data_IF_025956163779
#
_entry.id   IF_025956163779
#
_cell.length_a   1.000
_cell.length_b   1.000
_cell.length_c   1.000
_cell.angle_alpha   90.00
_cell.angle_beta   90.00
_cell.angle_gamma   90.00
#
_symmetry.space_group_name_H-M   'P 1'
#
loop_
_entity.id
_entity.type
_entity.pdbx_description
1 polymer ?
#
# COMPACT_ATOMS: atom_id res chain seq x y z
N UNK A 1 -0.65 -14.16 -43.89
CA UNK A 1 -0.22 -14.61 -42.28
C UNK A 1 0.05 -13.23 -41.67
N UNK A 2 -1.11 -13.11 -40.50
CA UNK A 2 -1.13 -11.94 -39.64
C UNK A 2 -0.37 -12.90 -38.45
N UNK A 3 0.44 -12.50 -38.32
CA UNK A 3 1.27 -12.56 -36.92
C UNK A 3 0.85 -12.09 -35.90
N UNK A 4 -0.54 -12.08 -35.40
CA UNK A 4 -0.97 -11.63 -34.16
C UNK A 4 -0.35 -12.67 -33.05
N UNK A 5 0.05 -12.22 -31.91
CA UNK A 5 0.07 -13.16 -30.79
C UNK A 5 -1.43 -13.77 -30.30
N UNK A 6 -1.45 -15.12 -30.06
CA UNK A 6 -2.47 -15.51 -29.59
C UNK A 6 -3.09 -15.13 -27.99
N UNK A 7 -3.81 -14.08 -28.13
CA UNK A 7 -4.07 -13.44 -26.40
C UNK A 7 -5.32 -13.97 -26.39
N UNK A 8 -5.97 -15.06 -26.54
CA UNK A 8 -7.09 -15.57 -25.66
C UNK A 8 -6.35 -16.15 -24.16
N UNK A 9 -5.61 -16.66 -23.96
CA UNK A 9 -5.16 -16.98 -22.47
C UNK A 9 -4.95 -15.91 -21.73
N UNK A 10 -4.75 -14.59 -22.15
CA UNK A 10 -4.85 -13.47 -21.14
C UNK A 10 -6.17 -12.27 -21.21
N UNK A 11 -6.93 -12.84 -22.12
CA UNK A 11 -8.28 -12.39 -22.35
C UNK A 11 -9.12 -12.49 -21.10
N UNK A 12 -9.30 -13.58 -20.22
CA UNK A 12 -9.70 -13.64 -18.83
C UNK A 12 -9.41 -12.61 -18.03
N UNK A 13 -8.01 -12.33 -18.07
CA UNK A 13 -7.58 -11.55 -17.08
C UNK A 13 -8.00 -10.08 -17.37
N UNK A 14 -7.74 -10.07 -18.60
CA UNK A 14 -8.36 -8.67 -19.19
C UNK A 14 -9.56 -8.15 -18.97
N UNK A 15 -11.05 -9.12 -19.42
CA UNK A 15 -12.24 -9.19 -19.34
C UNK A 15 -12.72 -8.08 -18.04
N UNK A 16 -12.12 -8.10 -16.95
CA UNK A 16 -13.04 -7.42 -15.72
C UNK A 16 -12.21 -6.28 -16.15
N UNK A 17 -11.43 -5.57 -16.56
CA UNK A 17 -11.01 -4.42 -17.14
C UNK A 17 -11.24 -3.31 -18.43
N UNK A 18 -12.75 -4.39 -19.01
CA UNK A 18 -12.93 -3.72 -20.85
C UNK A 18 -13.74 -2.98 -20.81
N UNK A 19 -15.04 -2.89 -19.72
CA UNK A 19 -16.01 -2.19 -19.37
C UNK A 19 -15.71 -1.06 -18.24
N UNK A 20 -14.99 -0.79 -17.81
CA UNK A 20 -14.60 0.27 -17.14
C UNK A 20 -13.03 1.19 -16.52
N UNK A 21 -12.26 1.32 -18.02
CA UNK A 21 -11.09 1.65 -18.51
C UNK A 21 -11.68 2.75 -18.25
N UNK A 22 -11.86 3.32 -17.10
CA UNK A 22 -11.41 5.14 -16.30
C UNK A 22 -10.55 5.45 -15.60
N UNK A 23 -9.49 5.85 -16.53
CA UNK A 23 -7.95 6.07 -16.23
C UNK A 23 -7.83 6.94 -14.94
N UNK A 24 -9.01 7.52 -14.75
CA UNK A 24 -9.69 8.63 -13.36
C UNK A 24 -9.72 7.56 -12.13
N UNK A 25 -10.38 6.37 -12.52
CA UNK A 25 -10.46 5.81 -11.03
C UNK A 25 -9.01 4.96 -10.83
N UNK A 26 -8.40 5.08 -11.83
CA UNK A 26 -6.37 5.06 -10.95
C UNK A 26 -5.95 6.28 -10.51
N UNK A 27 -6.27 7.44 -10.91
CA UNK A 27 -5.63 8.48 -9.99
C UNK A 27 -6.18 9.16 -8.58
N UNK A 28 -7.57 8.43 -8.94
CA UNK A 28 -8.45 8.47 -7.56
C UNK A 28 -7.53 7.42 -6.63
N UNK A 29 -7.61 6.18 -6.91
CA UNK A 29 -7.05 4.69 -6.67
C UNK A 29 -5.60 5.59 -5.71
N UNK A 30 -4.69 5.80 -6.87
CA UNK A 30 -3.61 6.16 -6.56
C UNK A 30 -3.41 7.25 -5.23
N UNK A 31 -4.36 8.55 -5.13
CA UNK A 31 -4.26 9.55 -4.29
C UNK A 31 -4.93 8.72 -3.20
N UNK A 32 -6.42 7.74 -2.75
CA UNK A 32 -7.00 7.33 -1.80
C UNK A 32 -5.24 6.21 -0.81
N UNK A 33 -4.58 5.74 -1.56
CA UNK A 33 -3.90 4.77 -1.68
C UNK A 33 -2.38 5.67 -0.57
N UNK A 34 -2.31 6.93 -1.07
CA UNK A 34 -1.41 7.58 -0.50
C UNK A 34 -2.16 8.16 0.73
N UNK A 35 -2.74 8.39 0.47
CA UNK A 35 -3.61 8.91 2.09
C UNK A 35 -4.01 7.96 2.82
N UNK A 36 -4.41 6.68 2.34
CA UNK A 36 -4.40 5.95 3.46
C UNK A 36 -3.24 5.31 4.29
N UNK A 37 -1.89 5.14 3.44
CA UNK A 37 -0.77 4.94 3.70
C UNK A 37 -0.39 5.93 4.41
N UNK A 38 -0.41 7.14 4.57
CA UNK A 38 0.10 8.19 5.33
C UNK A 38 -0.56 8.02 6.78
N UNK A 39 -2.24 7.90 6.53
CA UNK A 39 -3.02 7.92 7.86
C UNK A 39 -2.43 6.65 8.82
N UNK A 40 -2.24 5.55 8.32
CA UNK A 40 -2.12 3.82 8.89
C UNK A 40 -0.57 4.20 9.15
N UNK A 41 0.60 4.92 8.74
CA UNK A 41 1.58 4.77 8.86
C UNK A 41 1.74 6.17 10.13
N UNK A 42 1.10 7.02 10.08
CA UNK A 42 1.45 7.95 11.25
C UNK A 42 0.66 7.13 12.07
N UNK A 43 -0.63 6.66 12.46
CA UNK A 43 -1.12 5.83 13.65
C UNK A 43 -0.59 5.13 13.93
N UNK A 44 0.04 4.10 13.24
CA UNK A 44 1.43 3.52 13.67
C UNK A 44 2.34 3.86 14.34
N UNK A 45 3.09 4.58 13.80
CA UNK A 45 4.16 5.54 14.71
C UNK A 45 4.21 5.92 15.93
N UNK A 46 2.77 7.26 16.06
CA UNK A 46 1.70 7.16 17.32
C UNK A 46 1.69 6.39 17.57
N UNK A 47 1.08 5.40 17.76
CA UNK A 47 0.92 4.32 18.96
C UNK A 47 2.36 3.74 19.24
N UNK A 48 3.20 3.63 18.68
CA UNK A 48 4.78 3.11 19.09
C UNK A 48 5.36 4.28 19.65
N UNK A 49 5.10 5.52 19.35
CA UNK A 49 5.90 6.36 20.62
C UNK A 49 5.10 6.69 21.68
N UNK A 50 3.58 6.79 22.01
CA UNK A 50 2.62 6.64 22.84
C UNK A 50 3.00 5.41 23.89
N UNK A 51 3.78 3.86 23.19
CA UNK A 51 4.25 3.02 23.72
C UNK A 51 5.46 3.27 24.66
N UNK A 52 6.04 3.85 23.66
CA UNK A 52 8.00 3.98 24.04
C UNK A 52 8.41 5.10 25.25
N UNK A 53 6.73 5.82 25.13
CA UNK A 53 6.66 7.24 26.37
C UNK A 53 7.87 7.64 26.71
N UNK A 54 8.39 7.90 27.76
CA UNK A 54 10.13 8.86 28.00
C UNK A 54 10.98 8.51 26.73
N UNK A 55 11.08 7.31 26.02
CA UNK A 55 12.03 6.63 25.02
C UNK A 55 11.42 7.33 24.00
N UNK A 56 10.51 8.28 23.78
CA UNK A 56 10.20 8.33 22.49
C UNK A 56 11.03 8.69 21.26
N UNK A 57 11.53 9.61 22.21
CA UNK A 57 13.07 10.86 21.66
C UNK A 57 14.20 10.33 21.13
N UNK A 58 14.16 9.36 22.02
CA UNK A 58 15.67 8.17 21.18
C UNK A 58 15.04 7.33 20.72
N UNK A 59 14.07 6.87 20.60
CA UNK A 59 13.30 5.80 19.54
C UNK A 59 13.39 6.38 18.62
N UNK A 60 12.82 7.78 18.29
CA UNK A 60 13.02 8.41 17.07
C UNK A 60 14.49 9.14 16.28
N UNK A 61 14.97 9.68 17.13
CA UNK A 61 16.40 9.64 16.99
C UNK A 61 17.24 8.18 16.53
N UNK A 62 17.23 7.38 17.01
CA UNK A 62 17.56 5.86 16.26
C UNK A 62 16.86 5.38 15.04
N UNK A 63 15.70 5.95 15.09
CA UNK A 63 15.01 5.42 13.94
C UNK A 63 15.16 6.29 12.53
N UNK A 64 15.59 7.42 12.31
CA UNK A 64 16.30 8.36 11.79
C UNK A 64 18.10 8.37 11.09
N UNK A 65 18.83 7.49 12.53
CA UNK A 65 20.48 7.01 12.10
C UNK A 65 20.70 5.67 12.04
N UNK A 66 19.60 4.74 12.06
CA UNK A 66 19.49 3.51 11.54
C UNK A 66 20.53 2.98 12.91
N UNK A 67 20.36 3.34 13.98
CA UNK A 67 21.59 2.76 15.08
C UNK A 67 21.06 1.64 15.57
N UNK A 68 19.76 1.44 15.68
CA UNK A 68 19.43 -0.21 16.56
C UNK A 68 18.83 -0.69 15.75
N UNK A 69 18.69 -2.36 15.84
CA UNK A 69 18.00 -3.36 15.09
C UNK A 69 16.82 -3.11 15.33
N UNK A 70 15.99 -2.80 16.56
CA UNK A 70 14.82 -2.10 17.25
C UNK A 70 14.10 -1.45 15.89
N UNK A 71 14.67 -0.19 15.97
CA UNK A 71 14.57 0.75 15.07
C UNK A 71 14.11 0.48 13.97
N UNK A 72 14.89 -0.21 13.22
CA UNK A 72 15.24 -0.64 11.77
C UNK A 72 13.94 -1.81 11.41
N UNK A 73 13.77 -2.69 12.85
CA UNK A 73 12.58 -3.75 12.90
C UNK A 73 11.13 -2.79 12.09
N UNK A 74 11.10 -2.02 13.13
CA UNK A 74 9.98 -1.20 13.18
C UNK A 74 9.92 -0.18 12.02
N UNK A 75 10.63 -0.01 11.50
CA UNK A 75 10.74 0.87 9.90
C UNK A 75 10.25 -0.27 8.85
N UNK A 76 10.66 -1.68 9.13
CA UNK A 76 10.28 -2.71 8.30
C UNK A 76 9.04 -3.10 8.40
N UNK A 77 8.26 -2.97 9.46
CA UNK A 77 7.32 -3.43 9.44
C UNK A 77 6.51 -2.06 9.27
N UNK A 78 6.80 -1.16 8.73
CA UNK A 78 5.66 0.45 8.44
C UNK A 78 5.80 -0.33 7.00
N UNK A 79 6.29 -0.62 6.18
CA UNK A 79 6.10 -1.18 4.79
C UNK A 79 4.88 -1.81 4.96
N UNK A 80 4.40 -2.72 5.53
CA UNK A 80 3.24 -3.67 5.88
C UNK A 80 2.24 -2.81 5.76
N UNK A 81 2.06 -1.40 6.37
CA UNK A 81 1.06 -0.56 6.20
C UNK A 81 0.70 -0.20 4.93
N UNK A 82 1.72 -0.30 4.11
CA UNK A 82 1.70 0.20 2.91
C UNK A 82 0.71 -0.96 1.78
N UNK A 83 1.05 -2.21 2.17
CA UNK A 83 0.54 -3.73 1.81
C UNK A 83 -1.34 -3.44 1.94
N UNK A 84 -1.29 -3.00 3.38
CA UNK A 84 -2.72 -2.58 3.65
C UNK A 84 -3.48 -1.45 2.66
N UNK A 85 -2.78 -0.41 2.86
CA UNK A 85 -3.59 0.99 2.33
C UNK A 85 -3.74 0.95 0.88
N UNK A 86 -2.84 -0.16 -0.19
CA UNK A 86 -3.25 -1.13 -1.09
C UNK A 86 -4.76 -1.89 -1.33
N UNK A 87 -4.58 -2.47 -0.29
CA UNK A 87 -5.85 -3.71 -0.73
C UNK A 87 -6.79 -2.64 -0.24
N UNK A 88 -6.50 -1.81 1.13
CA UNK A 88 -8.26 -1.00 1.28
C UNK A 88 -8.27 -0.19 0.33
N UNK A 89 -7.31 0.24 -0.86
CA UNK A 89 -7.81 0.96 -1.66
C UNK A 89 -8.77 0.36 -2.91
N UNK A 90 -8.12 -0.72 -3.14
CA UNK A 90 -8.46 -1.75 -4.14
C UNK A 90 -10.01 -2.62 -3.74
N UNK A 91 -10.46 -2.15 -2.42
CA UNK A 91 -12.05 -2.55 -1.94
C UNK A 91 -12.80 -1.84 -2.44
N UNK A 92 -12.15 -0.31 -1.68
CA UNK A 92 -12.89 0.91 -1.87
C UNK A 92 -13.24 1.45 -3.28
N UNK A 93 -12.41 1.89 -4.12
CA UNK A 93 -11.98 2.55 -5.35
C UNK A 93 -12.87 1.14 -6.49
N UNK A 94 -12.08 0.15 -6.60
CA UNK A 94 -12.02 -0.98 -7.44
C UNK A 94 -13.54 -1.95 -6.63
N UNK A 95 -13.93 -1.47 -6.04
CA UNK A 95 -14.58 -2.74 -5.85
C UNK A 95 -14.53 -4.56 -6.20
N UNK A 96 -13.31 -4.46 -6.25
CA UNK A 96 -12.38 -5.70 -6.40
C UNK A 96 -12.37 -6.74 -5.24
N UNK A 97 -12.29 -7.93 -5.04
CA UNK A 97 -11.43 -8.67 -4.14
C UNK A 97 -9.94 -8.40 -4.22
N UNK A 98 -9.11 -8.24 -3.13
CA UNK A 98 -7.79 -8.00 -3.16
C UNK A 98 -7.00 -9.17 -3.49
N UNK A 99 -7.62 -10.15 -3.92
CA UNK A 99 -7.13 -11.47 -4.17
C UNK A 99 -7.24 -11.66 -5.86
N UNK A 100 -7.58 -10.48 -6.35
CA UNK A 100 -7.53 -10.52 -7.58
C UNK A 100 -6.45 -9.57 -8.19
N UNK A 101 -5.37 -8.84 -7.31
CA UNK A 101 -4.24 -8.32 -7.32
C UNK A 101 -3.28 -9.32 -7.72
#
# INVERSE_FOLDING_TARGET
MTWRPDYSAHAEFVAPAGPSSALWRFFLGLFVAVVAYVALNEFYFQTIYAFAGTSAASLHGNLLKGATPQAMYLLLFSFGTMAMAVGVTVRIVHQRNASSL
#
